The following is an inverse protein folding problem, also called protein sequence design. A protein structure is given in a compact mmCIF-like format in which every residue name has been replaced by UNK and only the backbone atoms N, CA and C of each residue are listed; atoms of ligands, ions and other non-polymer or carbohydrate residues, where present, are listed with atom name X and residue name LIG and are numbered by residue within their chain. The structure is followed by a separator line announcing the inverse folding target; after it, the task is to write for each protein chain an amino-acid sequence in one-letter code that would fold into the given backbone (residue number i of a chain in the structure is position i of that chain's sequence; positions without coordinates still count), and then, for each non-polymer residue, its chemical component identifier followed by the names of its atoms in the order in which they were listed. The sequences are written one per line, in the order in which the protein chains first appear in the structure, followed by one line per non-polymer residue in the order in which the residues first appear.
data_IF_584239587326
#
_entry.id   IF_584239587326
#
_cell.length_a   1.000
_cell.length_b   1.000
_cell.length_c   1.000
_cell.angle_alpha   90.00
_cell.angle_beta   90.00
_cell.angle_gamma   90.00
#
_symmetry.space_group_name_H-M   'P 1'
#
loop_
_entity.id
_entity.type
_entity.pdbx_description
1 polymer ?
#
# COMPACT_ATOMS: atom_id res chain seq x y z
N UNK A 1 -14.95 -9.13 20.78
CA UNK A 1 -15.48 -10.38 19.96
C UNK A 1 -14.33 -11.79 19.61
N UNK A 2 -14.78 -12.99 19.72
CA UNK A 2 -13.96 -13.78 19.38
C UNK A 2 -14.23 -14.24 18.21
N UNK A 3 -13.87 -14.47 16.78
CA UNK A 3 -14.01 -14.51 15.77
C UNK A 3 -13.75 -16.43 15.84
N UNK A 4 -14.52 -16.98 15.04
CA UNK A 4 -14.46 -18.29 15.15
C UNK A 4 -14.43 -18.56 13.95
N UNK A 5 -13.56 -20.06 13.10
CA UNK A 5 -13.43 -19.99 11.78
C UNK A 5 -11.78 -20.81 11.51
N UNK A 6 -11.64 -20.94 10.47
CA UNK A 6 -10.09 -21.29 9.71
C UNK A 6 -10.15 -20.32 9.07
N UNK A 7 -8.93 -19.76 8.37
CA UNK A 7 -8.70 -18.73 7.40
C UNK A 7 -8.80 -19.52 6.01
N UNK A 8 -9.73 -18.67 5.46
CA UNK A 8 -10.09 -19.57 3.95
C UNK A 8 -9.13 -19.65 2.75
N UNK A 9 -7.84 -19.54 3.13
CA UNK A 9 -7.09 -20.30 2.50
C UNK A 9 -6.85 -21.81 2.39
N UNK A 10 -7.40 -21.96 3.44
CA UNK A 10 -7.99 -23.96 3.52
C UNK A 10 -8.94 -24.57 2.59
N UNK A 11 -10.19 -23.35 2.19
CA UNK A 11 -11.29 -23.91 1.65
C UNK A 11 -10.84 -23.37 0.12
N UNK A 12 -9.55 -23.36 -0.67
CA UNK A 12 -9.70 -23.16 -1.52
C UNK A 12 -10.35 -23.85 -2.93
N UNK A 13 -11.05 -25.11 -2.75
CA UNK A 13 -11.84 -25.32 -3.19
C UNK A 13 -13.03 -25.23 -3.81
N UNK A 14 -13.55 -24.38 -2.68
CA UNK A 14 -15.06 -23.53 -2.84
C UNK A 14 -14.45 -22.16 -3.44
N UNK A 15 -13.17 -21.35 -3.16
CA UNK A 15 -13.24 -19.98 -3.65
C UNK A 15 -13.32 -19.84 -4.75
N UNK A 16 -13.68 -18.72 -4.92
CA UNK A 16 -13.97 -18.59 -6.84
C UNK A 16 -12.72 -17.78 -6.93
N UNK A 17 -11.54 -17.79 -7.68
CA UNK A 17 -10.62 -17.60 -8.12
C UNK A 17 -10.48 -16.84 -9.41
N UNK A 18 -9.13 -16.74 -9.97
CA UNK A 18 -8.97 -15.96 -11.29
C UNK A 18 -9.55 -14.86 -11.32
N UNK A 19 -11.08 -14.23 -11.57
CA UNK A 19 -11.43 -13.33 -11.93
C UNK A 19 -11.12 -11.93 -10.62
N UNK A 20 -10.79 -12.63 -9.16
CA UNK A 20 -10.96 -11.64 -7.94
C UNK A 20 -9.01 -12.00 -7.65
N UNK A 21 -8.49 -12.66 -8.13
CA UNK A 21 -7.10 -12.50 -8.51
C UNK A 21 -6.32 -11.14 -8.29
N UNK A 22 -5.23 -10.59 -7.21
CA UNK A 22 -4.53 -9.68 -7.71
C UNK A 22 -2.98 -10.24 -8.16
N UNK A 23 -3.11 -9.50 -9.44
CA UNK A 23 -1.38 -9.71 -10.27
C UNK A 23 -0.43 -9.03 -9.76
N UNK A 24 -1.31 -7.78 -9.87
CA UNK A 24 0.47 -6.39 -9.65
C UNK A 24 -0.36 -5.41 -8.80
N UNK A 25 0.32 -4.53 -8.35
CA UNK A 25 0.13 -3.39 -7.90
C UNK A 25 0.43 -1.97 -9.14
N UNK A 26 -0.28 -0.67 -8.71
CA UNK A 26 0.31 0.16 -9.24
C UNK A 26 0.16 0.96 -8.01
N UNK A 27 1.34 1.77 -7.32
CA UNK A 27 1.62 2.02 -5.99
C UNK A 27 2.29 3.41 -6.27
N UNK A 28 1.43 4.38 -6.07
CA UNK A 28 2.07 5.99 -6.34
C UNK A 28 2.26 6.53 -5.17
N UNK A 29 3.73 7.26 -4.76
CA UNK A 29 4.14 7.60 -3.40
C UNK A 29 4.24 9.43 -3.88
N UNK A 30 3.58 9.78 -2.45
CA UNK A 30 3.62 11.19 -3.18
C UNK A 30 3.76 12.07 -1.26
N UNK A 31 4.71 13.13 -1.89
CA UNK A 31 4.93 14.18 -0.62
C UNK A 31 3.56 14.73 -0.24
N UNK A 32 3.53 15.48 1.04
CA UNK A 32 2.11 16.53 1.42
C UNK A 32 2.10 17.46 0.46
N UNK A 33 0.64 17.88 0.76
CA UNK A 33 0.18 19.01 -0.62
C UNK A 33 0.78 20.23 0.17
N UNK A 34 1.58 21.22 -0.97
CA UNK A 34 2.70 22.07 -0.54
C UNK A 34 1.65 23.25 0.75
N UNK A 35 0.63 23.84 -0.01
CA UNK A 35 -0.51 24.47 0.49
C UNK A 35 -0.74 23.84 2.17
N UNK A 36 -0.62 22.74 2.40
CA UNK A 36 -1.53 22.08 3.74
C UNK A 36 -2.97 21.67 3.41
N UNK A 37 -3.06 21.67 1.78
CA UNK A 37 -4.66 21.32 1.64
C UNK A 37 -4.83 19.33 1.67
N UNK A 38 -4.19 18.59 2.28
CA UNK A 38 -3.96 17.63 2.34
C UNK A 38 -5.84 16.81 2.68
N UNK A 39 -5.97 17.70 3.86
CA UNK A 39 -7.74 17.07 3.98
C UNK A 39 -8.70 17.15 2.70
N UNK A 40 -8.76 18.16 1.93
CA UNK A 40 -9.12 18.46 0.47
C UNK A 40 -8.90 17.87 -0.40
N UNK A 41 -7.66 17.51 -0.40
CA UNK A 41 -7.05 16.59 -1.64
C UNK A 41 -7.40 15.18 -1.20
N UNK A 42 -7.13 14.66 0.25
CA UNK A 42 -7.70 13.34 0.11
C UNK A 42 -9.68 12.72 0.44
N UNK A 43 -10.39 14.27 0.87
CA UNK A 43 -11.78 14.16 0.58
C UNK A 43 -12.37 13.94 -1.11
N UNK A 44 -11.73 14.83 -1.52
CA UNK A 44 -11.69 14.85 -3.01
C UNK A 44 -11.12 13.22 -4.02
N UNK A 45 -10.09 12.66 -3.78
CA UNK A 45 -9.67 11.84 -4.06
C UNK A 45 -10.39 10.63 -3.66
N UNK A 46 -11.38 10.48 -2.13
CA UNK A 46 -11.94 9.63 -1.63
C UNK A 46 -13.86 9.27 -2.18
N UNK A 47 -13.94 10.60 -2.82
CA UNK A 47 -15.22 10.66 -3.29
C UNK A 47 -15.71 11.11 -4.53
N UNK A 48 -14.61 11.42 -5.24
CA UNK A 48 -14.52 11.74 -6.60
C UNK A 48 -13.84 10.98 -7.61
N UNK A 49 -11.88 11.13 -7.23
CA UNK A 49 -11.48 10.53 -8.09
C UNK A 49 -11.24 9.00 -8.00
N UNK A 50 -11.35 8.56 -7.09
CA UNK A 50 -11.22 7.12 -6.74
C UNK A 50 -12.43 6.16 -7.17
N UNK A 51 -13.67 6.27 -6.77
CA UNK A 51 -14.71 5.99 -7.43
C UNK A 51 -14.89 5.19 -8.49
N UNK A 52 -14.51 6.82 -9.19
CA UNK A 52 -14.34 6.48 -11.16
C UNK A 52 -13.12 5.51 -11.11
N UNK A 53 -12.00 5.20 -10.42
CA UNK A 53 -11.30 4.14 -10.83
C UNK A 53 -11.84 2.25 -10.57
N UNK A 54 -12.38 2.67 -10.12
CA UNK A 54 -13.47 1.51 -9.61
C UNK A 54 -14.42 0.27 -11.07
N UNK A 55 -14.52 1.36 -11.87
CA UNK A 55 -14.90 1.35 -13.29
C UNK A 55 -14.31 0.42 -14.03
N UNK A 56 -12.99 0.26 -14.05
CA UNK A 56 -12.00 -0.51 -14.77
C UNK A 56 -12.29 -1.61 -14.18
N UNK A 57 -12.60 -2.79 -15.51
CA UNK A 57 -12.55 -4.01 -15.10
C UNK A 57 -11.36 -4.71 -14.57
N UNK A 58 -10.36 -4.20 -14.67
CA UNK A 58 -9.18 -4.98 -14.18
C UNK A 58 -8.63 -4.51 -12.83
N UNK A 59 -9.47 -3.36 -11.99
CA UNK A 59 -9.00 -2.68 -10.28
C UNK A 59 -10.02 -4.08 -9.44
N UNK A 60 -9.24 -4.53 -8.83
CA UNK A 60 -9.77 -5.23 -7.52
C UNK A 60 -10.42 -4.35 -6.12
N UNK A 61 -9.28 -3.55 -6.02
CA UNK A 61 -9.39 -2.81 -4.95
C UNK A 61 -8.55 -1.86 -4.79
N UNK A 62 -8.65 -0.58 -4.04
CA UNK A 62 -6.90 0.33 -3.60
C UNK A 62 -6.84 0.81 -2.13
N UNK A 63 -6.34 1.60 -1.79
CA UNK A 63 -5.39 1.29 -0.39
C UNK A 63 -4.90 2.92 -0.20
N UNK A 64 -5.46 3.61 0.26
CA UNK A 64 -4.73 5.33 0.54
C UNK A 64 -4.24 4.87 1.95
N UNK A 65 -2.94 5.42 2.17
CA UNK A 65 -2.32 5.48 3.65
C UNK A 65 -1.88 6.80 3.51
N UNK A 66 -1.31 7.45 4.57
CA UNK A 66 -0.90 8.83 5.37
C UNK A 66 -0.02 8.85 6.22
N UNK A 67 1.21 9.12 6.19
CA UNK A 67 2.21 9.65 7.19
C UNK A 67 1.64 10.99 8.21
N UNK A 68 1.32 10.51 9.56
CA UNK A 68 1.39 11.82 10.40
C UNK A 68 3.08 12.06 10.30
N UNK A 69 2.75 13.60 11.59
CA UNK A 69 4.18 13.45 11.92
C UNK A 69 5.01 12.17 12.92
N UNK A 70 4.33 11.80 13.72
CA UNK A 70 4.37 10.85 15.21
C UNK A 70 4.80 9.17 13.96
N UNK A 71 4.10 9.27 12.79
CA UNK A 71 4.53 7.79 11.63
C UNK A 71 5.72 8.53 11.08
N UNK A 72 6.45 9.96 10.87
CA UNK A 72 7.37 10.27 10.22
C UNK A 72 8.71 9.76 11.37
N UNK A 73 8.61 10.25 12.54
CA UNK A 73 9.57 9.88 13.96
C UNK A 73 9.61 8.35 13.97
N UNK A 74 8.37 7.57 13.61
CA UNK A 74 8.69 5.99 13.95
C UNK A 74 9.46 5.56 12.60
N UNK A 75 9.55 6.07 11.73
CA UNK A 75 10.41 5.41 10.58
C UNK A 75 11.73 4.55 10.87
N UNK A 76 11.55 3.20 10.79
CA UNK A 76 12.89 2.47 10.87
C UNK A 76 14.05 2.70 9.64
N UNK A 77 13.80 3.35 8.39
CA UNK A 77 14.29 4.08 7.28
C UNK A 77 14.32 4.52 6.47
N UNK A 78 14.30 6.06 6.09
CA UNK A 78 14.28 7.05 4.97
C UNK A 78 15.31 8.43 4.46
N UNK A 79 15.18 6.71 3.52
CA UNK A 79 16.44 7.70 2.55
C UNK A 79 15.59 8.54 1.56
N UNK A 80 16.60 9.39 0.98
CA UNK A 80 16.02 10.07 -0.21
C UNK A 80 16.05 9.03 -1.45
N UNK A 81 15.04 9.43 -2.16
CA UNK A 81 13.78 10.62 -2.30
C UNK A 81 12.63 10.06 -1.50
N UNK A 82 12.77 8.92 -0.77
CA UNK A 82 11.32 8.61 0.08
C UNK A 82 11.56 8.69 1.53
N UNK A 83 12.47 9.76 1.88
CA UNK A 83 11.96 10.85 3.39
C UNK A 83 11.21 11.84 2.94
N UNK A 84 10.63 12.03 1.55
CA UNK A 84 9.64 13.06 1.10
C UNK A 84 7.99 12.09 1.24
N UNK A 85 8.32 10.77 1.38
CA UNK A 85 7.05 10.00 1.54
C UNK A 85 5.27 10.36 2.16
N UNK A 86 4.42 11.21 2.48
CA UNK A 86 3.54 11.26 3.06
C UNK A 86 2.45 10.64 2.93
N UNK A 87 1.91 10.86 1.76
CA UNK A 87 1.15 9.83 1.04
C UNK A 87 1.22 8.30 -0.21
N UNK A 88 0.58 7.18 0.18
CA UNK A 88 0.96 6.36 -0.39
C UNK A 88 -0.80 6.09 -1.00
N UNK A 89 -0.73 5.76 -2.73
CA UNK A 89 -2.00 5.43 -2.94
C UNK A 89 -1.72 3.88 -4.07
N UNK A 90 -2.23 2.72 -3.72
CA UNK A 90 -2.15 1.79 -4.00
C UNK A 90 -3.23 1.22 -5.06
N UNK A 91 -3.19 0.62 -6.37
CA UNK A 91 -4.38 0.09 -6.75
C UNK A 91 -3.79 -1.41 -7.00
N UNK A 92 -4.99 -1.78 -6.72
CA UNK A 92 -4.59 -3.68 -7.38
C UNK A 92 -5.10 -4.28 -8.22
N UNK A 93 -4.45 -4.50 -8.80
CA UNK A 93 -4.99 -5.15 -10.56
C UNK A 93 -4.97 -6.58 -10.57
N UNK A 94 -5.99 -7.52 -10.83
CA UNK A 94 -5.66 -8.63 -11.61
C UNK A 94 -5.24 -9.05 -13.13
N UNK A 95 -5.39 -7.41 -14.31
CA UNK A 95 -4.48 -7.93 -15.29
C UNK A 95 -3.81 -6.78 -15.69
N UNK A 96 -2.27 -6.65 -16.18
CA UNK A 96 -2.19 -5.76 -17.09
C UNK A 96 -2.59 -4.97 -17.89
N UNK A 97 -3.32 -5.75 -18.83
CA UNK A 97 -4.06 -5.26 -19.61
C UNK A 97 -4.92 -3.65 -19.15
N UNK A 98 -5.19 -3.85 -17.64
CA UNK A 98 -6.02 -2.75 -17.39
C UNK A 98 -5.25 -1.22 -17.34
N UNK A 99 -3.73 -1.17 -17.47
CA UNK A 99 -3.06 0.26 -17.44
C UNK A 99 -3.23 0.89 -18.62
N UNK A 100 -3.64 0.44 -19.50
CA UNK A 100 -3.94 1.57 -20.84
C UNK A 100 -5.39 2.51 -20.71
N UNK A 101 -6.05 1.58 -19.83
CA UNK A 101 -7.67 1.99 -19.73
C UNK A 101 -7.44 3.08 -18.50
N UNK A 102 -6.62 2.72 -17.09
CA UNK A 102 -6.18 2.95 -16.12
C UNK A 102 -5.75 4.53 -16.82
N UNK A 103 -4.13 4.88 -17.36
CA UNK A 103 -3.71 5.80 -17.73
C UNK A 103 -5.22 7.00 -18.42
N UNK A 104 -5.33 6.63 -19.67
CA UNK A 104 -7.01 6.89 -20.39
C UNK A 104 -8.19 7.86 -19.52
N UNK A 105 -8.37 7.00 -18.13
CA UNK A 105 -9.13 7.52 -17.23
C UNK A 105 -8.67 8.50 -16.67
N UNK A 106 -7.71 8.26 -16.21
CA UNK A 106 -7.17 9.80 -15.57
C UNK A 106 -6.69 10.93 -16.18
N UNK A 107 -6.33 10.71 -18.11
CA UNK A 107 -6.08 11.78 -19.05
C UNK A 107 -7.56 12.38 -19.19
N UNK A 108 -8.74 11.58 -19.28
CA UNK A 108 -10.51 11.70 -19.51
C UNK A 108 -10.70 12.40 -18.17
N UNK A 109 -10.43 12.60 -16.93
CA UNK A 109 -11.15 13.36 -15.89
C UNK A 109 -9.69 14.13 -16.15
N UNK A 110 -8.76 14.42 -16.35
CA UNK A 110 -8.12 15.61 -16.18
C UNK A 110 -8.74 16.45 -17.36
N UNK A 111 -8.73 16.14 -18.53
CA UNK A 111 -9.03 17.12 -19.58
C UNK A 111 -10.73 17.52 -18.95
N UNK A 112 -11.72 16.80 -18.41
CA UNK A 112 -12.58 17.16 -17.97
C UNK A 112 -12.43 18.05 -16.35
N UNK A 113 -11.35 18.78 -15.98
CA UNK A 113 -11.14 19.42 -14.97
C UNK A 113 -11.46 18.41 -13.74
N UNK A 114 -11.74 17.48 -13.61
CA UNK A 114 -11.63 16.91 -12.69
C UNK A 114 -10.91 16.48 -11.20
N UNK A 115 -9.43 16.75 -11.94
CA UNK A 115 -8.23 17.15 -10.69
C UNK A 115 -7.85 18.03 -10.52
N UNK A 116 -8.66 18.89 -9.33
CA UNK A 116 -8.53 20.07 -9.08
C UNK A 116 -7.50 19.77 -7.72
N UNK A 117 -6.57 19.16 -7.77
CA UNK A 117 -5.34 19.12 -6.60
C UNK A 117 -4.82 17.88 -7.19
N UNK A 118 -3.07 17.96 -7.14
CA UNK A 118 -2.21 17.04 -7.27
C UNK A 118 -1.22 17.47 -6.41
N UNK A 119 -0.98 16.26 -5.74
CA UNK A 119 0.60 16.01 -4.57
C UNK A 119 1.49 15.66 -5.37
N UNK A 120 2.93 16.64 -4.77
CA UNK A 120 3.66 16.34 -5.44
C UNK A 120 4.17 15.06 -5.69
N UNK A 121 4.69 13.93 -6.84
CA UNK A 121 5.43 12.74 -7.00
C UNK A 121 6.45 12.81 -6.62
N UNK A 122 6.30 11.45 -5.69
CA UNK A 122 8.10 11.08 -5.19
C UNK A 122 8.77 9.73 -5.75
N UNK A 123 7.88 8.64 -6.13
CA UNK A 123 8.39 7.88 -7.17
C UNK A 123 6.59 7.47 -7.29
N UNK A 124 6.88 6.47 -8.35
CA UNK A 124 5.55 5.40 -8.67
C UNK A 124 6.29 3.89 -9.02
N UNK A 125 5.30 3.00 -8.84
CA UNK A 125 5.88 2.02 -9.27
C UNK A 125 4.81 0.75 -9.93
N UNK A 126 4.91 -0.03 -11.04
CA UNK A 126 4.30 -1.20 -11.08
C UNK A 126 5.38 -2.03 -10.89
N UNK A 127 4.31 -2.98 -9.74
CA UNK A 127 5.41 -4.07 -9.32
C UNK A 127 4.43 -5.24 -8.91
N UNK A 128 5.07 -6.60 -9.52
CA UNK A 128 4.15 -7.82 -9.62
C UNK A 128 4.05 -8.59 -7.83
N UNK A 129 2.90 -9.21 -7.59
CA UNK A 129 2.66 -9.56 -6.73
C UNK A 129 3.71 -11.03 -6.13
N UNK A 130 4.44 -11.33 -5.64
CA UNK A 130 5.08 -11.83 -5.01
C UNK A 130 5.13 -12.60 -3.87
N UNK A 131 4.41 -12.22 -2.86
CA UNK A 131 4.09 -13.57 -2.06
C UNK A 131 2.93 -12.51 -0.77
N UNK A 132 2.37 -13.48 -0.23
CA UNK A 132 1.23 -13.21 0.82
C UNK A 132 1.02 -14.39 1.67
N UNK A 133 1.14 -13.36 2.94
CA UNK A 133 0.83 -14.59 3.82
C UNK A 133 -0.59 -13.46 5.19
N UNK A 134 -1.21 -14.60 5.67
CA UNK A 134 -2.09 -14.16 6.77
C UNK A 134 -1.84 -14.37 7.95
N UNK A 135 -1.74 -13.71 9.34
CA UNK A 135 -1.98 -14.12 10.46
C UNK A 135 -2.96 -15.21 11.33
N UNK A 136 -2.94 -16.64 11.89
CA UNK A 136 -3.81 -16.95 11.85
C UNK A 136 -4.99 -16.40 13.22
N UNK A 137 -4.93 -15.71 13.50
CA UNK A 137 -5.11 -14.86 14.28
C UNK A 137 -6.40 -13.54 13.39
N UNK A 138 -5.54 -13.22 12.49
CA UNK A 138 -6.89 -12.82 11.00
C UNK A 138 -8.07 -13.15 11.08
N UNK A 139 -8.68 -14.36 10.97
CA UNK A 139 -9.77 -15.40 10.86
C UNK A 139 -9.60 -15.32 9.14
N UNK A 140 -8.90 -14.84 8.56
CA UNK A 140 -9.00 -14.51 7.28
C UNK A 140 -8.09 -14.71 6.40
N UNK A 141 -7.70 -15.42 4.64
CA UNK A 141 -7.13 -15.93 4.01
C UNK A 141 -6.30 -15.00 3.54
N UNK A 142 -4.95 -15.08 3.13
CA UNK A 142 -3.95 -14.18 2.25
C UNK A 142 -4.62 -13.18 1.39
N UNK A 143 -5.47 -14.10 0.54
CA UNK A 143 -6.08 -13.18 -0.45
C UNK A 143 -6.98 -12.14 -0.23
N UNK A 144 -7.52 -11.92 0.96
CA UNK A 144 -8.54 -11.19 1.30
C UNK A 144 -7.83 -10.28 2.10
N UNK A 145 -6.73 -10.47 3.02
CA UNK A 145 -6.43 -9.39 3.90
C UNK A 145 -6.71 -7.50 3.43
N UNK A 146 -6.36 -7.44 2.32
CA UNK A 146 -6.30 -6.02 1.44
C UNK A 146 -7.83 -5.31 1.54
N UNK A 147 -9.01 -6.29 1.83
CA UNK A 147 -10.39 -5.60 1.78
C UNK A 147 -10.59 -5.86 2.87
N UNK A 148 -10.00 -6.85 4.42
CA UNK A 148 -10.02 -6.67 5.42
C UNK A 148 -10.14 -4.98 6.05
N UNK A 149 -10.76 -4.41 7.00
CA UNK A 149 -10.24 -2.89 7.69
C UNK A 149 -8.62 -3.71 8.42
N UNK A 150 -7.99 -2.48 8.33
CA UNK A 150 -6.66 -1.90 9.33
C UNK A 150 -6.88 -0.82 9.41
N UNK A 151 -5.96 -0.80 10.73
CA UNK A 151 -6.16 0.37 11.25
C UNK A 151 -4.44 1.33 10.56
N UNK A 152 -3.63 0.68 9.96
CA UNK A 152 -2.80 0.85 9.24
C UNK A 152 -1.94 0.30 8.65
N UNK A 153 -0.68 0.48 8.26
CA UNK A 153 0.43 -0.27 7.35
C UNK A 153 1.92 -0.27 7.47
N UNK A 154 2.25 -0.90 8.30
CA UNK A 154 3.85 -0.87 8.08
C UNK A 154 4.48 -0.93 6.48
N UNK A 155 4.92 0.36 6.11
CA UNK A 155 5.05 -0.60 4.44
C UNK A 155 7.15 -0.43 4.34
N UNK A 156 7.58 -1.59 4.21
CA UNK A 156 8.70 -1.52 3.71
C UNK A 156 9.12 -0.99 1.97
N UNK A 157 10.02 -0.64 1.77
CA UNK A 157 10.62 -0.27 0.17
C UNK A 157 11.87 -0.75 0.70
N UNK A 158 12.64 -1.81 -0.34
CA UNK A 158 13.19 -2.43 0.14
C UNK A 158 14.31 -2.35 -1.69
N UNK A 159 15.41 -2.42 -1.82
CA UNK A 159 16.46 -2.56 -3.06
C UNK A 159 16.76 -4.34 -2.52
N UNK A 160 16.86 -4.65 -3.44
CA UNK A 160 16.79 -6.37 -3.30
C UNK A 160 15.56 -7.32 -3.27
N UNK A 161 15.54 -8.61 -3.11
CA UNK A 161 14.47 -9.14 -2.57
C UNK A 161 14.61 -10.43 -1.71
N UNK A 162 13.65 -10.82 -0.60
CA UNK A 162 13.82 -11.34 1.00
C UNK A 162 12.59 -11.66 1.16
N UNK A 163 12.14 -12.70 1.22
CA UNK A 163 11.16 -13.54 2.11
C UNK A 163 10.79 -12.20 2.83
N UNK A 164 9.21 -12.30 3.50
CA UNK A 164 8.54 -11.21 4.15
C UNK A 164 7.27 -11.91 4.78
N UNK A 165 7.15 -13.41 5.05
CA UNK A 165 5.83 -13.67 4.85
C UNK A 165 5.93 -13.94 6.75
N UNK A 166 7.22 -14.15 7.35
CA UNK A 166 7.40 -14.50 8.65
C UNK A 166 7.10 -13.25 9.82
N UNK A 167 6.79 -12.02 9.01
CA UNK A 167 6.38 -10.95 9.75
C UNK A 167 4.76 -11.15 10.52
N UNK A 168 4.33 -11.82 10.05
CA UNK A 168 3.04 -12.25 10.16
C UNK A 168 3.07 -12.65 11.76
N UNK A 169 4.22 -13.15 12.24
CA UNK A 169 4.30 -13.75 13.77
C UNK A 169 4.33 -12.59 14.55
N UNK A 170 4.56 -11.01 14.31
CA UNK A 170 4.88 -9.98 14.69
C UNK A 170 3.51 -9.54 15.39
N UNK A 171 3.50 -9.01 16.80
CA UNK A 171 2.29 -8.73 17.71
C UNK A 171 1.74 -7.71 16.32
N UNK A 172 -0.11 -7.62 16.35
CA UNK A 172 -0.53 -6.36 15.59
C UNK A 172 -0.54 -6.68 13.94
N UNK A 173 -0.04 -7.47 13.43
CA UNK A 173 0.57 -8.09 12.04
C UNK A 173 -0.44 -8.47 11.76
N UNK A 174 -1.95 -8.34 10.97
CA UNK A 174 -2.93 -9.54 10.45
C UNK A 174 -2.36 -10.46 8.99
N UNK A 175 -1.62 -9.58 7.91
CA UNK A 175 -1.30 -10.44 6.78
C UNK A 175 -0.06 -9.34 6.22
N UNK A 176 0.59 -10.49 5.16
CA UNK A 176 1.94 -9.25 4.63
C UNK A 176 1.80 -9.59 3.20
N UNK A 177 1.64 -8.96 2.45
CA UNK A 177 1.62 -8.84 1.03
C UNK A 177 2.76 -7.97 0.49
N UNK A 178 3.59 -8.99 -0.62
CA UNK A 178 5.22 -8.60 -0.92
C UNK A 178 4.93 -8.05 -2.59
N UNK A 179 5.37 -7.34 -2.98
CA UNK A 179 5.53 -6.89 -4.16
C UNK A 179 7.12 -6.94 -5.37
N UNK A 180 6.91 -7.55 -6.40
CA UNK A 180 8.20 -7.35 -6.71
C UNK A 180 8.29 -5.95 -8.19
N UNK A 181 9.09 -4.96 -7.62
CA UNK A 181 9.56 -3.72 -8.81
C UNK A 181 9.48 -4.47 -10.25
N UNK A 182 8.61 -3.87 -11.34
CA UNK A 182 9.18 -4.25 -12.40
C UNK A 182 9.29 -3.11 -13.22
N UNK A 183 9.49 -3.04 -14.84
CA UNK A 183 9.23 -2.04 -15.44
C UNK A 183 7.79 -1.55 -15.51
N UNK A 184 7.65 -0.10 -15.67
CA UNK A 184 6.43 0.40 -16.14
C UNK A 184 6.29 0.12 -17.42
N UNK A 185 4.95 0.15 -18.28
CA UNK A 185 4.79 0.23 -19.37
C UNK A 185 4.58 1.53 -20.06
N UNK A 186 4.79 1.91 -21.03
CA UNK A 186 4.91 3.43 -21.79
C UNK A 186 3.38 3.97 -20.95
N UNK A 187 3.20 5.29 -21.19
CA UNK A 187 3.85 6.14 -20.92
C UNK A 187 4.92 6.71 -19.96
N UNK A 188 4.58 5.79 -18.77
CA UNK A 188 5.71 6.04 -17.39
C UNK A 188 6.89 5.64 -17.22
N UNK A 189 7.46 4.78 -18.03
CA UNK A 189 9.03 4.83 -18.64
C UNK A 189 9.94 4.69 -17.13
N UNK A 190 9.41 4.14 -16.25
CA UNK A 190 9.93 3.78 -14.93
C UNK A 190 10.06 2.14 -14.72
N UNK A 191 11.67 2.33 -13.90
CA UNK A 191 12.19 1.09 -13.99
C UNK A 191 12.54 0.31 -12.40
N UNK A 192 11.46 0.06 -11.84
CA UNK A 192 11.88 -0.38 -10.01
C UNK A 192 12.29 -1.63 -9.91
N UNK A 193 12.98 -2.43 -11.54
CA UNK A 193 13.23 -3.88 -11.15
C UNK A 193 14.39 -3.87 -10.26
N UNK A 194 14.04 -4.80 -9.46
CA UNK A 194 15.32 -5.20 -8.16
C UNK A 194 14.65 -4.38 -6.91
N UNK A 195 13.44 -4.03 -6.91
CA UNK A 195 13.32 -3.15 -5.71
C UNK A 195 12.05 -4.42 -5.56
N UNK A 196 11.84 -4.27 -3.57
CA UNK A 196 10.72 -5.36 -3.28
C UNK A 196 10.09 -3.41 -2.38
N UNK A 197 8.87 -4.50 -2.11
CA UNK A 197 7.77 -3.56 -1.89
C UNK A 197 6.55 -4.52 -0.86
N UNK A 198 6.66 -4.04 0.57
CA UNK A 198 5.93 -5.28 2.02
C UNK A 198 4.98 -4.23 2.53
N UNK A 199 3.87 -5.16 2.24
CA UNK A 199 2.75 -4.25 2.79
C UNK A 199 2.23 -5.22 4.28
N UNK A 200 2.78 -5.00 5.66
CA UNK A 200 2.39 -5.13 6.78
C UNK A 200 0.65 -4.82 7.28
N UNK A 201 0.17 -5.18 7.13
CA UNK A 201 -1.75 -4.97 7.29
C UNK A 201 -1.12 -4.73 8.92
N UNK A 202 -2.05 -4.08 9.82
CA UNK A 202 -1.85 -3.86 10.84
C UNK A 202 -3.37 -3.74 11.95
N UNK A 203 -3.78 -4.72 12.98
CA UNK A 203 -4.89 -4.34 13.37
C UNK A 203 -4.32 -3.47 15.05
N UNK A 204 -3.53 -3.10 14.55
CA UNK A 204 -2.89 -2.02 16.13
C UNK A 204 -2.73 -0.67 15.45
N UNK A 205 -2.50 0.46 16.11
CA UNK A 205 -2.06 1.17 15.71
C UNK A 205 -0.84 1.58 15.16
N UNK A 206 -0.58 1.57 13.90
CA UNK A 206 1.04 1.93 12.73
C UNK A 206 2.24 2.09 13.93
N UNK A 207 1.80 3.21 14.72
CA UNK A 207 2.71 3.87 15.06
C UNK A 207 3.14 3.26 16.64
N UNK A 208 2.10 2.68 17.05
CA UNK A 208 2.94 1.55 18.50
C UNK A 208 3.24 0.47 17.54
N UNK A 209 2.57 0.39 16.43
CA UNK A 209 3.64 -1.00 16.02
C UNK A 209 5.43 -1.41 15.40
N UNK A 210 5.36 0.06 15.27
CA UNK A 210 6.50 0.62 14.20
C UNK A 210 7.69 -0.17 15.03
N UNK A 211 7.93 -0.03 16.49
CA UNK A 211 8.98 -0.44 17.10
C UNK A 211 9.62 -1.81 17.24
N UNK A 212 8.69 -2.83 17.13
CA UNK A 212 8.91 -4.12 17.00
C UNK A 212 9.10 -4.24 15.44
N UNK A 213 8.67 -4.00 14.48
CA UNK A 213 8.34 -4.00 12.92
C UNK A 213 10.07 -3.30 12.83
N UNK A 214 10.39 -1.83 13.14
CA UNK A 214 11.89 -1.47 13.23
C UNK A 214 12.83 -2.35 13.68
N UNK A 215 12.50 -3.14 14.75
CA UNK A 215 13.74 -3.84 14.98
C UNK A 215 13.90 -5.28 14.11
N UNK A 216 12.86 -6.02 13.52
CA UNK A 216 12.99 -7.04 12.98
C UNK A 216 13.31 -6.73 11.25
N UNK A 217 12.83 -5.69 10.78
CA UNK A 217 13.50 -5.56 9.75
C UNK A 217 14.86 -5.10 9.72
N UNK A 218 15.12 -4.29 10.69
CA UNK A 218 16.97 -4.09 10.74
C UNK A 218 17.37 -5.46 10.73
N UNK A 219 17.22 -6.17 11.69
CA UNK A 219 17.95 -7.83 11.85
C UNK A 219 18.02 -8.54 10.46
N UNK A 220 16.79 -8.26 9.51
CA UNK A 220 16.86 -8.56 7.83
C UNK A 220 17.64 -8.09 7.29
N UNK A 221 18.18 -6.84 7.56
CA UNK A 221 18.46 -5.81 6.53
C UNK A 221 19.97 -5.96 7.24
N UNK A 222 20.36 -6.47 8.65
CA UNK A 222 21.75 -6.66 9.29
C UNK A 222 22.16 -8.11 8.39
N UNK A 223 21.75 -8.89 7.62
CA UNK A 223 21.72 -10.19 7.60
C UNK A 223 22.19 -10.00 6.45
N UNK A 224 22.09 -9.00 5.48
CA UNK A 224 22.55 -8.39 3.96
C UNK A 224 21.74 -8.68 2.90
N UNK A 225 20.57 -9.08 3.36
CA UNK A 225 19.70 -9.95 1.75
C UNK A 225 18.77 -8.36 1.07
N UNK A 226 19.06 -7.71 1.69
CA UNK A 226 17.92 -6.49 1.22
C UNK A 226 18.68 -4.96 2.07
N UNK A 227 18.68 -3.43 1.10
CA UNK A 227 19.09 -2.94 1.51
C UNK A 227 17.57 -1.82 1.69
N UNK A 228 17.46 -1.53 3.03
CA UNK A 228 15.97 -0.37 3.33
C UNK A 228 16.22 0.84 2.81
N UNK A 229 15.31 1.18 2.02
CA UNK A 229 14.99 2.36 1.39
C UNK A 229 14.16 3.53 2.46
N UNK A 230 12.74 2.76 2.93
CA UNK A 230 11.70 3.30 3.46
C UNK A 230 11.47 1.96 3.91
N UNK A 231 11.07 2.40 5.42
CA UNK A 231 10.21 1.69 6.46
C UNK A 231 9.80 2.16 7.29
N UNK A 232 8.29 2.55 7.10
CA UNK A 232 7.94 3.44 7.73
C UNK A 232 6.42 3.27 8.47
N UNK A 233 5.26 3.65 9.27
CA UNK A 233 4.14 3.25 9.62
C UNK A 233 3.61 4.26 8.98
N UNK A 234 2.27 3.85 8.48
CA UNK A 234 1.21 4.92 7.89
C UNK A 234 -0.40 4.31 8.29
N UNK A 235 -1.01 5.63 8.49
CA UNK A 235 -2.77 5.25 8.59
C UNK A 235 -3.52 5.01 7.89
N UNK A 236 -4.80 3.83 7.33
CA UNK A 236 -5.40 3.62 6.99
C UNK A 236 -6.08 5.43 6.89
N UNK A 237 -7.25 6.10 5.97
CA UNK A 237 -8.04 6.69 5.94
C UNK A 237 -9.22 5.75 7.01
N UNK A 238 -9.76 7.08 8.32
CA UNK A 238 -10.97 6.91 8.13
C UNK A 238 -11.70 7.72 7.11
N UNK A 239 -13.40 7.21 6.46
CA UNK A 239 -13.80 8.20 6.12
C UNK A 239 -14.86 9.04 6.89
N UNK A 240 -14.78 9.71 5.87
CA UNK A 240 -16.04 11.59 6.50
C UNK A 240 -14.88 12.02 7.78
N UNK A 241 -13.96 11.54 8.18
CA UNK A 241 -13.32 11.94 9.04
C UNK A 241 -11.57 12.56 8.19
N UNK A 242 -11.58 13.27 7.09
CA UNK A 242 -10.32 13.67 6.33
C UNK A 242 -9.02 14.37 7.43
N UNK A 243 -9.73 15.09 8.21
CA UNK A 243 -9.00 16.03 9.35
C UNK A 243 -7.79 14.83 10.07
N UNK A 244 -8.36 13.65 10.12
CA UNK A 244 -7.88 12.35 11.24
C UNK A 244 -6.15 12.51 11.60
N UNK A 245 -5.76 12.00 10.44
CA UNK A 245 -4.53 11.81 10.08
C UNK A 245 -3.88 12.55 8.84
N UNK A 246 -3.10 13.49 9.51
CA UNK A 246 -2.43 14.59 8.34
C UNK A 246 -0.96 14.58 8.40
N UNK A 247 -0.10 14.86 7.40
CA UNK A 247 0.93 15.00 7.57
C UNK A 247 1.17 15.80 7.90
N UNK A 248 0.40 17.49 8.37
CA UNK A 248 1.59 18.41 8.60
C UNK A 248 0.84 18.85 10.20
N UNK A 249 0.03 17.43 10.85
CA UNK A 249 -0.34 17.51 12.16
C UNK A 249 -1.58 18.04 12.78
#
# INVERSE_FOLDING_TARGET
MELAGTPTDQLSDVLATGATDVQFAFISLSAREPAGRDAEYIEWHSLDHRPEQYRLAGLRNSLRLVSTPACRAARAASLAPYDAVDHVMTYLFSDRASLPAFKALGDALGAAGRMPLRLPSVEFMVADLAGKAAAPRAVAGADVIPWRPARGVYLMIERGHAPAGDLIELPGVAGVWTYHGARSPEPWENDTTGMQVTYCYLDDDPVAAAGPLGDAVRERWAAGHTEGLLAAPFHTLVPFDWERHLPGG
#
